data_IF_496460141865
#
_entry.id   IF_496460141865
#
_cell.length_a   1.000
_cell.length_b   1.000
_cell.length_c   1.000
_cell.angle_alpha   90.00
_cell.angle_beta   90.00
_cell.angle_gamma   90.00
#
_symmetry.space_group_name_H-M   'P 1'
#
loop_
_entity.id
_entity.type
_entity.pdbx_description
1 polymer ?
#
# COMPACT_ATOMS: atom_id res chain seq x y z
N UNK A 1 -21.89 -13.55 10.48
CA UNK A 1 -21.25 -13.16 9.46
C UNK A 1 -20.71 -11.93 10.24
N UNK A 2 -19.41 -11.75 10.16
CA UNK A 2 -19.01 -10.58 11.10
C UNK A 2 -17.74 -10.47 10.93
N UNK A 3 -17.44 -9.80 9.38
CA UNK A 3 -15.81 -9.17 9.62
C UNK A 3 -15.79 -7.71 9.56
N UNK A 4 -15.61 -7.40 11.22
CA UNK A 4 -15.38 -6.38 12.06
C UNK A 4 -13.93 -5.95 12.35
N UNK A 5 -13.16 -5.15 11.05
CA UNK A 5 -12.08 -4.47 11.18
C UNK A 5 -10.76 -5.25 11.49
N UNK A 6 -10.52 -5.72 11.21
CA UNK A 6 -8.96 -6.42 11.26
C UNK A 6 -7.63 -6.03 10.22
N UNK A 7 -8.19 -4.87 9.33
CA UNK A 7 -7.44 -5.14 7.75
C UNK A 7 -5.87 -3.69 8.46
N UNK A 8 -6.80 -2.95 9.91
CA UNK A 8 -5.38 -1.74 10.50
C UNK A 8 -3.89 -2.35 10.62
N UNK A 9 -4.16 -3.89 11.53
CA UNK A 9 -3.06 -4.59 12.13
C UNK A 9 -1.99 -4.25 10.84
N UNK A 10 -1.95 -4.94 9.91
CA UNK A 10 -0.97 -5.25 8.67
C UNK A 10 -0.62 -4.15 7.89
N UNK A 11 -0.51 -2.95 7.86
CA UNK A 11 -0.19 -1.96 7.44
C UNK A 11 0.94 -1.34 8.47
N UNK A 12 0.64 -1.33 10.01
CA UNK A 12 1.39 -0.62 11.02
C UNK A 12 2.78 -2.04 11.08
N UNK A 13 2.38 -3.18 11.21
CA UNK A 13 3.80 -4.29 11.28
C UNK A 13 4.31 -4.41 10.10
N UNK A 14 3.92 -4.29 8.63
CA UNK A 14 5.01 -3.58 8.19
C UNK A 14 5.85 -2.35 7.73
N UNK A 15 5.47 -1.60 8.55
CA UNK A 15 6.48 0.00 8.18
C UNK A 15 7.02 -0.67 9.39
N UNK A 16 6.80 -1.15 10.59
CA UNK A 16 7.77 -1.19 11.75
C UNK A 16 9.36 -2.39 11.28
N UNK A 17 8.87 -3.41 10.74
CA UNK A 17 9.47 -4.31 10.10
C UNK A 17 10.66 -3.57 8.92
N UNK A 18 10.42 -3.14 8.28
CA UNK A 18 11.20 -2.10 7.29
C UNK A 18 11.83 -1.08 8.42
N UNK A 19 11.15 -0.67 8.99
CA UNK A 19 12.34 0.92 10.02
C UNK A 19 13.16 -0.16 10.59
N UNK A 20 13.67 -1.41 10.73
CA UNK A 20 14.33 -2.32 11.72
C UNK A 20 15.15 -3.11 10.77
N UNK A 21 14.55 -2.78 9.09
CA UNK A 21 15.92 -3.27 8.22
C UNK A 21 16.97 -2.44 8.33
N UNK A 22 18.43 -3.02 8.24
CA UNK A 22 19.66 -2.46 7.85
C UNK A 22 19.53 -1.77 6.24
N UNK A 23 20.29 -1.00 5.78
CA UNK A 23 20.17 -0.61 4.59
C UNK A 23 20.61 -1.44 3.46
N UNK A 24 21.33 -2.42 3.97
CA UNK A 24 22.07 -3.52 2.71
C UNK A 24 20.83 -4.47 2.47
N UNK A 25 19.87 -4.64 3.01
CA UNK A 25 18.32 -5.24 3.10
C UNK A 25 17.74 -4.48 1.81
N UNK A 26 17.58 -3.29 1.36
CA UNK A 26 17.22 -2.29 0.41
C UNK A 26 17.64 -3.09 -0.80
N UNK A 27 19.16 -3.10 -0.58
CA UNK A 27 19.42 -3.59 -2.03
C UNK A 27 19.64 -4.99 -2.48
N UNK A 28 18.89 -6.15 -1.35
CA UNK A 28 19.13 -7.82 -1.59
C UNK A 28 18.01 -7.99 -2.47
N UNK A 29 19.17 -8.63 -3.51
CA UNK A 29 17.80 -9.19 -4.84
C UNK A 29 17.09 -10.65 -4.60
N UNK A 30 16.03 -10.58 -5.05
CA UNK A 30 14.72 -12.20 -4.72
C UNK A 30 14.37 -11.73 -6.05
N UNK A 31 14.19 -13.14 -7.05
CA UNK A 31 13.55 -13.29 -7.80
C UNK A 31 12.20 -13.48 -7.50
N UNK A 32 11.00 -12.39 -8.35
CA UNK A 32 9.69 -12.32 -8.16
C UNK A 32 9.22 -12.40 -9.63
N UNK A 33 8.39 -13.36 -9.72
CA UNK A 33 7.60 -13.64 -10.98
C UNK A 33 8.65 -14.18 -12.22
N UNK A 34 9.45 -14.41 -12.01
CA UNK A 34 10.95 -14.88 -12.60
C UNK A 34 11.67 -13.66 -13.12
N UNK A 35 11.58 -12.33 -12.66
CA UNK A 35 12.71 -11.33 -12.55
C UNK A 35 12.86 -11.01 -11.22
N UNK A 36 14.51 -10.77 -11.67
CA UNK A 36 15.17 -9.90 -10.12
C UNK A 36 14.93 -8.66 -10.12
N UNK A 37 14.85 -8.54 -8.64
CA UNK A 37 14.12 -6.81 -7.77
C UNK A 37 14.65 -7.18 -6.93
N UNK A 38 15.52 -6.11 -6.39
CA UNK A 38 15.62 -5.41 -5.16
C UNK A 38 14.58 -5.41 -4.04
N UNK A 39 14.58 -5.57 -2.84
CA UNK A 39 13.72 -5.44 -1.79
C UNK A 39 13.05 -3.70 -1.90
N UNK A 40 13.88 -2.86 -2.45
CA UNK A 40 13.59 -1.76 -2.16
C UNK A 40 12.51 -1.41 -3.53
N UNK A 41 12.70 -1.99 -4.47
CA UNK A 41 12.10 -1.58 -6.13
C UNK A 41 10.11 -2.99 -5.53
N UNK A 42 10.22 -3.98 -4.64
CA UNK A 42 8.98 -4.18 -4.34
C UNK A 42 8.06 -3.30 -3.48
N UNK A 43 9.65 -2.91 -2.19
CA UNK A 43 8.50 -1.70 -1.71
C UNK A 43 7.81 -0.52 -2.48
N UNK A 44 8.27 -0.28 -3.56
CA UNK A 44 8.04 0.85 -4.22
C UNK A 44 6.95 0.45 -4.96
N UNK A 45 6.79 -1.02 -5.62
CA UNK A 45 5.77 -1.14 -6.22
C UNK A 45 4.58 -1.81 -5.36
N UNK A 46 4.83 -2.27 -3.88
CA UNK A 46 3.52 -2.06 -3.32
C UNK A 46 3.02 -0.74 -2.56
N UNK A 47 3.56 0.03 -2.67
CA UNK A 47 3.79 1.60 -2.35
C UNK A 47 2.41 2.22 -3.72
N UNK A 48 2.94 1.74 -5.02
CA UNK A 48 2.00 2.27 -6.04
C UNK A 48 0.76 1.72 -5.94
N UNK A 49 1.29 0.55 -6.33
CA UNK A 49 -0.36 -0.17 -6.28
C UNK A 49 -1.71 -0.34 -4.89
N UNK A 50 -0.90 0.19 -3.85
CA UNK A 50 -1.65 0.90 -2.58
C UNK A 50 -2.67 2.31 -3.09
N UNK A 51 -1.72 3.26 -3.64
CA UNK A 51 -2.25 4.20 -4.24
C UNK A 51 -3.41 4.09 -5.22
N UNK A 52 -2.94 3.52 -6.23
CA UNK A 52 -3.86 3.32 -7.22
C UNK A 52 -5.16 2.51 -6.67
N UNK A 53 -5.04 1.39 -5.86
CA UNK A 53 -6.61 1.61 -5.50
C UNK A 53 -6.82 2.36 -4.21
N UNK A 54 -6.65 3.23 -3.75
CA UNK A 54 -6.96 4.63 -2.81
C UNK A 54 -7.51 5.16 -3.88
N UNK A 55 -6.96 5.75 -4.72
CA UNK A 55 -7.52 6.34 -5.99
C UNK A 55 -8.89 6.05 -6.72
N UNK A 56 -9.08 4.08 -6.62
CA UNK A 56 -10.13 3.73 -7.08
C UNK A 56 -11.47 3.41 -5.93
N UNK A 57 -11.15 3.57 -4.74
CA UNK A 57 -11.76 3.94 -3.65
C UNK A 57 -11.95 5.50 -3.51
N UNK A 58 -11.51 6.21 -3.64
CA UNK A 58 -12.18 7.67 -3.86
C UNK A 58 -12.71 8.01 -4.70
N UNK A 59 -12.45 7.20 -6.23
CA UNK A 59 -13.34 7.77 -7.35
C UNK A 59 -14.63 7.07 -7.20
N UNK A 60 -14.97 5.99 -6.41
CA UNK A 60 -16.23 5.35 -5.88
C UNK A 60 -16.64 5.74 -5.22
N UNK A 61 -15.90 6.41 -3.91
CA UNK A 61 -16.69 7.09 -2.74
C UNK A 61 -17.46 8.50 -3.34
N UNK A 62 -16.60 9.13 -3.98
CA UNK A 62 -17.24 10.43 -5.14
C UNK A 62 -18.66 10.50 -5.89
N UNK A 63 -18.22 9.03 -6.38
CA UNK A 63 -19.46 8.64 -7.33
C UNK A 63 -20.90 8.31 -6.60
N UNK A 64 -20.64 7.68 -5.49
CA UNK A 64 -21.96 7.21 -4.17
C UNK A 64 -22.01 8.53 -3.75
N UNK A 65 -21.51 9.83 -3.22
CA UNK A 65 -21.69 11.39 -2.55
C UNK A 65 -22.10 12.24 -3.71
N UNK A 66 -21.58 11.95 -4.50
CA UNK A 66 -21.50 13.27 -5.48
C UNK A 66 -21.45 14.49 -4.81
N UNK A 67 -22.23 15.49 -5.21
CA UNK A 67 -22.28 17.16 -4.29
C UNK A 67 -21.60 17.01 -3.04
N UNK A 68 -21.87 15.70 -2.28
CA UNK A 68 -21.45 15.66 -0.42
C UNK A 68 -20.16 15.59 -0.67
N UNK A 69 -19.46 14.94 -1.62
CA UNK A 69 -18.37 14.07 -1.17
C UNK A 69 -17.41 15.85 -1.30
N UNK A 70 -16.94 15.98 -0.17
CA UNK A 70 -15.87 16.60 0.34
C UNK A 70 -14.22 16.05 -0.13
N UNK A 71 -13.60 16.54 -1.05
CA UNK A 71 -12.02 16.21 -1.15
C UNK A 71 -11.42 16.41 0.07
N UNK A 72 -10.50 15.24 0.21
CA UNK A 72 -9.08 15.66 1.11
C UNK A 72 -8.29 15.94 0.27
N UNK A 73 -8.14 16.35 -1.36
CA UNK A 73 -7.14 16.73 -1.69
C UNK A 73 -7.06 18.30 -1.29
N UNK A 74 -6.30 19.20 -0.99
CA UNK A 74 -6.14 20.80 -0.61
C UNK A 74 -6.23 21.58 -2.49
#
# INVERSE_FOLDING_TARGET
MSCKYEIIEPGIYVIDLIKKWPDEKFDEIQIVRGKERSNLDLLHQCAAHYSEHMGQIFYIAKQCLKNDYQSTSL
#
